data_IF_461909026906
#
_entry.id   IF_461909026906
#
_cell.length_a   1.000
_cell.length_b   1.000
_cell.length_c   1.000
_cell.angle_alpha   90.00
_cell.angle_beta   90.00
_cell.angle_gamma   90.00
#
_symmetry.space_group_name_H-M   'P 1'
#
loop_
_entity.id
_entity.type
_entity.pdbx_description
1 polymer ?
#
# COMPACT_ATOMS: atom_id res chain seq x y z
N UNK A 1 -54.68 -33.98 19.88
CA UNK A 1 -54.54 -32.90 20.68
C UNK A 1 -52.53 -32.40 20.09
N UNK A 2 -52.36 -32.67 18.98
CA UNK A 2 -50.76 -32.37 18.30
C UNK A 2 -50.73 -31.14 18.08
N UNK A 3 -49.62 -30.38 19.22
CA UNK A 3 -49.62 -29.68 19.18
C UNK A 3 -47.81 -29.02 18.31
N UNK A 4 -48.78 -28.56 16.95
CA UNK A 4 -47.47 -27.90 15.93
C UNK A 4 -46.37 -26.89 16.95
N UNK A 5 -45.10 -26.97 16.91
CA UNK A 5 -44.39 -26.05 17.62
C UNK A 5 -43.93 -25.55 16.03
N UNK A 6 -44.01 -24.13 16.07
CA UNK A 6 -43.71 -23.21 15.02
C UNK A 6 -42.22 -22.10 15.61
N UNK A 7 -40.92 -23.55 14.90
CA UNK A 7 -39.93 -22.58 15.05
C UNK A 7 -39.89 -20.89 13.83
N UNK A 8 -39.82 -20.11 14.44
CA UNK A 8 -39.31 -18.80 13.91
C UNK A 8 -38.08 -19.22 14.23
N UNK A 9 -37.12 -19.52 13.19
CA UNK A 9 -36.01 -19.37 12.85
C UNK A 9 -35.69 -17.59 12.66
N UNK A 10 -35.14 -17.06 13.84
CA UNK A 10 -34.63 -15.76 14.22
C UNK A 10 -33.74 -15.41 13.19
N UNK A 11 -33.87 -15.08 11.38
CA UNK A 11 -32.78 -15.33 10.38
C UNK A 11 -32.69 -13.66 10.91
N UNK A 12 -31.20 -13.53 11.93
CA UNK A 12 -30.10 -12.42 12.38
C UNK A 12 -29.45 -12.17 10.76
N UNK A 13 -30.18 -11.49 9.72
CA UNK A 13 -29.73 -10.14 8.62
C UNK A 13 -28.59 -9.57 9.59
N UNK A 14 -27.67 -10.49 8.63
CA UNK A 14 -25.91 -9.55 8.82
C UNK A 14 -26.01 -8.39 7.71
N UNK A 15 -26.02 -6.92 8.51
CA UNK A 15 -26.38 -6.27 7.46
C UNK A 15 -24.95 -5.43 6.71
N UNK A 16 -25.50 -5.55 5.35
CA UNK A 16 -24.52 -5.18 4.62
C UNK A 16 -23.85 -3.69 4.72
N UNK A 17 -22.21 -3.46 4.63
CA UNK A 17 -21.87 -2.10 4.79
C UNK A 17 -21.67 -1.84 3.61
N UNK A 18 -21.72 -0.39 2.85
CA UNK A 18 -21.20 0.66 2.20
C UNK A 18 -19.52 0.73 2.52
N UNK A 19 -18.97 0.19 3.80
CA UNK A 19 -17.62 0.01 3.32
C UNK A 19 -16.82 -1.12 4.15
N UNK A 20 -15.68 -1.21 4.05
CA UNK A 20 -14.82 -2.17 5.12
C UNK A 20 -14.06 -1.17 5.87
N UNK A 21 -13.23 -1.63 6.57
CA UNK A 21 -12.31 -1.29 7.79
C UNK A 21 -11.76 -2.25 8.67
N UNK A 22 -10.58 -1.51 9.37
CA UNK A 22 -10.25 -2.47 10.79
C UNK A 22 -9.34 -1.35 11.26
N UNK A 23 -10.20 -1.62 12.42
CA UNK A 23 -9.64 -1.12 13.58
C UNK A 23 -10.87 0.24 13.54
N UNK A 24 -10.65 1.58 13.38
CA UNK A 24 -10.93 2.38 13.57
C UNK A 24 -12.08 2.86 12.75
N UNK A 25 -12.98 3.43 12.78
CA UNK A 25 -14.41 3.16 12.23
C UNK A 25 -13.90 4.70 11.38
N UNK A 26 -14.63 4.05 10.30
CA UNK A 26 -14.55 5.06 8.63
C UNK A 26 -14.56 6.51 8.67
N UNK A 27 -13.71 7.43 8.65
CA UNK A 27 -14.13 8.90 8.34
C UNK A 27 -15.10 9.40 7.59
N UNK A 28 -15.15 8.32 6.37
CA UNK A 28 -16.47 8.94 5.32
C UNK A 28 -17.28 8.06 5.49
N UNK A 29 -18.86 8.23 6.47
CA UNK A 29 -19.46 7.99 6.48
C UNK A 29 -20.55 7.84 5.35
N UNK A 30 -22.21 6.96 6.01
CA UNK A 30 -22.71 7.24 4.99
C UNK A 30 -23.75 8.68 4.28
N UNK A 31 -23.34 9.19 3.45
CA UNK A 31 -23.45 10.78 2.81
C UNK A 31 -22.50 11.18 2.28
N UNK A 32 -21.48 10.78 2.30
CA UNK A 32 -19.82 11.74 2.17
C UNK A 32 -20.38 11.84 0.32
N UNK A 33 -19.61 12.93 0.13
CA UNK A 33 -20.02 13.52 -1.35
C UNK A 33 -18.94 13.45 -2.30
N UNK A 34 -17.74 13.08 -1.55
CA UNK A 34 -16.15 12.78 -2.57
C UNK A 34 -15.38 12.92 -1.30
N UNK A 35 -13.87 12.58 -1.25
CA UNK A 35 -13.03 12.58 -0.40
C UNK A 35 -12.85 14.45 -0.20
N UNK A 36 -12.57 14.54 0.94
CA UNK A 36 -11.96 15.60 1.57
C UNK A 36 -10.45 16.25 0.90
N UNK A 37 -9.45 15.42 0.45
CA UNK A 37 -8.22 15.71 -0.63
C UNK A 37 -8.37 15.63 -1.73
N UNK A 38 -9.74 15.43 -2.25
CA UNK A 38 -10.35 15.53 -3.87
C UNK A 38 -10.96 17.27 -4.33
N UNK A 39 -10.93 17.58 -5.14
CA UNK A 39 -11.42 18.90 -5.33
C UNK A 39 -13.02 18.55 -6.24
N UNK A 40 -13.78 18.43 -6.10
CA UNK A 40 -15.01 18.14 -6.78
C UNK A 40 -15.32 18.78 -8.04
N UNK A 41 -14.44 20.17 -8.00
CA UNK A 41 -14.55 21.22 -9.05
C UNK A 41 -13.29 21.43 -9.75
N UNK A 42 -12.55 20.44 -9.15
CA UNK A 42 -11.31 20.09 -10.32
C UNK A 42 -11.52 20.59 -12.05
N UNK A 43 -11.07 21.32 -12.56
CA UNK A 43 -11.28 21.72 -14.19
C UNK A 43 -10.94 20.22 -14.56
N UNK A 44 -11.52 19.62 -15.71
CA UNK A 44 -11.15 18.24 -16.60
C UNK A 44 -10.61 18.93 -17.81
N UNK A 45 -9.67 18.32 -18.02
CA UNK A 45 -9.11 18.73 -19.25
C UNK A 45 -7.57 18.61 -19.46
N UNK A 46 -6.76 18.49 -20.45
CA UNK A 46 -5.67 18.91 -20.58
C UNK A 46 -4.49 17.73 -20.17
N UNK A 47 -3.56 17.63 -20.33
CA UNK A 47 -2.47 16.99 -19.71
C UNK A 47 -1.67 16.58 -18.89
N UNK A 48 -1.73 15.91 -18.64
CA UNK A 48 -0.22 15.18 -17.16
C UNK A 48 1.03 14.81 -17.74
N UNK A 49 2.46 15.19 -17.62
CA UNK A 49 3.19 14.38 -18.14
C UNK A 49 3.89 13.98 -16.97
N UNK A 50 4.73 12.67 -17.07
CA UNK A 50 5.47 12.26 -15.93
C UNK A 50 6.27 11.60 -16.27
N UNK A 51 7.38 11.52 -15.73
CA UNK A 51 8.77 10.60 -15.88
C UNK A 51 8.65 9.05 -15.50
N UNK A 52 9.25 7.98 -16.22
CA UNK A 52 9.24 6.58 -15.39
C UNK A 52 10.52 6.40 -16.04
N UNK A 53 11.27 5.64 -14.90
CA UNK A 53 12.83 5.61 -14.82
C UNK A 53 13.06 3.90 -15.64
N UNK A 54 13.80 3.53 -16.16
CA UNK A 54 14.38 3.01 -17.06
C UNK A 54 13.64 2.44 -18.60
N UNK A 55 12.68 0.86 -18.80
CA UNK A 55 12.34 0.87 -19.72
C UNK A 55 11.21 -0.31 -19.29
N UNK A 56 9.94 -0.47 -20.40
CA UNK A 56 8.71 -1.65 -20.21
C UNK A 56 8.60 -2.28 -21.71
N UNK A 57 8.32 -3.75 -21.15
CA UNK A 57 7.80 -4.26 -22.64
C UNK A 57 7.05 -5.57 -22.13
N UNK A 58 5.76 -4.54 -21.47
CA UNK A 58 4.87 -5.14 -21.01
C UNK A 58 3.36 -4.60 -20.20
N UNK A 59 2.39 -4.66 -20.81
CA UNK A 59 1.20 -3.91 -20.27
C UNK A 59 0.65 -4.36 -19.30
N UNK A 60 1.00 -5.72 -19.25
CA UNK A 60 0.22 -6.65 -17.59
C UNK A 60 0.85 -6.54 -16.52
N UNK A 61 -0.05 -6.02 -15.48
CA UNK A 61 0.39 -5.65 -14.07
C UNK A 61 0.26 -7.10 -13.31
N UNK A 62 0.00 -7.92 -13.38
CA UNK A 62 -0.59 -9.15 -12.90
C UNK A 62 0.56 -10.21 -12.81
N UNK A 63 1.97 -9.93 -13.68
CA UNK A 63 2.66 -11.25 -14.29
C UNK A 63 4.24 -10.81 -13.45
N UNK A 64 5.02 -11.25 -13.18
CA UNK A 64 6.21 -11.42 -13.25
C UNK A 64 7.38 -10.99 -13.97
N UNK A 65 6.87 -11.64 -15.16
CA UNK A 65 7.98 -11.45 -16.43
C UNK A 65 7.88 -9.81 -17.48
N UNK A 66 9.31 -9.75 -17.37
CA UNK A 66 8.84 -8.04 -18.47
C UNK A 66 8.78 -7.27 -17.35
N UNK A 67 9.01 -6.05 -17.74
CA UNK A 67 8.75 -5.19 -17.21
C UNK A 67 7.62 -4.23 -17.53
N UNK A 68 6.73 -4.28 -16.52
CA UNK A 68 5.42 -3.30 -16.53
C UNK A 68 5.83 -1.78 -16.93
N UNK A 69 4.42 -1.48 -17.67
CA UNK A 69 5.13 0.20 -17.95
C UNK A 69 3.89 0.72 -16.79
N UNK A 70 4.51 2.07 -16.25
CA UNK A 70 4.08 3.15 -15.54
C UNK A 70 2.74 3.24 -15.89
N UNK A 71 1.88 3.67 -14.35
CA UNK A 71 0.27 3.67 -14.94
C UNK A 71 -0.83 2.88 -15.17
N UNK A 72 -0.36 1.77 -15.09
CA UNK A 72 -1.36 0.78 -15.15
C UNK A 72 -2.51 0.58 -14.65
N UNK A 73 -2.10 0.86 -13.14
CA UNK A 73 -3.18 1.01 -11.97
C UNK A 73 -4.55 2.24 -12.81
N UNK A 74 -4.32 3.34 -13.87
CA UNK A 74 -5.38 4.37 -14.34
C UNK A 74 -6.30 3.03 -14.90
N UNK A 75 -6.22 2.13 -15.50
CA UNK A 75 -6.95 1.17 -16.64
C UNK A 75 -7.57 0.31 -15.61
N UNK A 76 -7.28 -0.15 -14.30
CA UNK A 76 -8.15 -1.14 -13.62
C UNK A 76 -9.03 -0.64 -12.25
N UNK A 77 -9.84 -0.51 -12.28
CA UNK A 77 -10.43 -0.60 -11.17
C UNK A 77 -10.88 -1.56 -10.18
N UNK A 78 -10.71 -1.45 -8.65
CA UNK A 78 -11.03 -2.76 -7.85
C UNK A 78 -12.47 -2.97 -7.49
N UNK A 79 -13.07 -3.63 -6.54
CA UNK A 79 -14.07 -3.70 -5.64
C UNK A 79 -14.27 -2.42 -5.16
N UNK A 80 -13.52 -2.42 -4.22
CA UNK A 80 -13.36 -1.24 -3.48
C UNK A 80 -12.58 -0.38 -3.38
N UNK A 81 -12.31 0.79 -3.01
CA UNK A 81 -11.51 1.64 -3.30
C UNK A 81 -11.00 2.03 -1.51
N UNK A 82 -9.70 2.15 -1.52
CA UNK A 82 -8.74 2.42 -0.53
C UNK A 82 -8.64 4.01 -0.13
N UNK A 83 -9.10 4.80 0.77
CA UNK A 83 -8.89 6.45 1.40
C UNK A 83 -7.24 6.11 1.04
N UNK A 84 -6.99 7.82 0.92
CA UNK A 84 -5.75 7.62 0.98
C UNK A 84 -5.39 8.78 2.39
N UNK A 85 -6.07 9.08 3.30
CA UNK A 85 -6.32 9.58 4.16
C UNK A 85 -6.80 8.94 5.53
N UNK A 86 -7.44 7.49 5.15
CA UNK A 86 -6.92 6.63 6.32
C UNK A 86 -6.47 4.97 5.94
N UNK A 87 -5.54 4.70 6.99
CA UNK A 87 -5.19 3.68 6.63
C UNK A 87 -5.66 2.20 6.26
N UNK A 88 -6.82 1.96 6.72
CA UNK A 88 -7.44 0.31 7.23
C UNK A 88 -8.34 0.94 6.29
N UNK A 89 -9.12 1.71 5.49
CA UNK A 89 -10.67 1.78 5.15
C UNK A 89 -10.71 2.17 3.74
N UNK A 90 -11.52 1.03 3.31
CA UNK A 90 -12.49 0.88 2.05
C UNK A 90 -13.64 1.70 1.62
N UNK A 91 -13.87 2.05 0.53
CA UNK A 91 -14.98 2.53 0.20
C UNK A 91 -15.73 1.93 -1.38
N UNK A 92 -16.93 2.17 -1.51
CA UNK A 92 -17.87 1.84 -2.95
C UNK A 92 -17.14 2.28 -3.90
N UNK A 93 -16.95 0.73 -4.74
CA UNK A 93 -16.70 1.52 -5.79
C UNK A 93 -17.39 0.67 -6.87
N UNK A 94 -16.60 -0.47 -7.56
CA UNK A 94 -17.05 -1.92 -8.12
C UNK A 94 -18.41 -2.54 -7.44
N UNK A 95 -17.61 -3.12 -6.18
CA UNK A 95 -18.69 -2.78 -5.08
C UNK A 95 -19.51 -1.78 -4.33
N UNK A 96 -20.60 -2.04 -4.33
CA UNK A 96 -21.40 -0.85 -3.84
C UNK A 96 -21.70 -1.02 -2.53
N UNK A 97 -21.35 -2.39 -2.24
CA UNK A 97 -21.13 -3.01 -0.47
C UNK A 97 -20.90 -4.32 0.08
N UNK A 98 -20.64 -4.34 0.92
CA UNK A 98 -19.64 -6.09 1.82
C UNK A 98 -20.98 -6.30 2.75
N UNK A 99 -20.44 -7.42 3.08
CA UNK A 99 -21.00 -8.42 3.85
C UNK A 99 -20.14 -9.10 4.29
N UNK A 100 -19.23 -9.00 5.66
CA UNK A 100 -18.32 -9.83 6.14
C UNK A 100 -19.07 -11.13 7.49
N UNK A 101 -19.06 -12.39 7.00
CA UNK A 101 -19.62 -13.23 8.26
C UNK A 101 -19.09 -12.27 9.24
N UNK A 102 -19.91 -12.89 10.73
CA UNK A 102 -19.69 -12.52 12.16
C UNK A 102 -18.45 -13.07 12.73
N UNK A 103 -18.45 -14.34 12.04
CA UNK A 103 -16.81 -15.45 11.91
C UNK A 103 -15.71 -15.24 11.51
N UNK A 104 -16.25 -13.82 10.75
CA UNK A 104 -15.12 -13.67 9.51
C UNK A 104 -14.87 -15.27 8.84
N UNK A 105 -15.74 -15.82 8.61
CA UNK A 105 -15.69 -16.66 7.54
C UNK A 105 -15.91 -16.73 5.85
N UNK A 106 -16.42 -15.63 5.65
CA UNK A 106 -16.63 -15.21 4.46
C UNK A 106 -16.67 -13.60 4.29
N UNK A 107 -16.56 -13.02 3.16
CA UNK A 107 -16.96 -11.84 2.63
C UNK A 107 -18.29 -11.94 1.23
N UNK A 108 -19.18 -11.69 0.97
CA UNK A 108 -19.93 -10.88 -0.13
C UNK A 108 -19.95 -9.88 -0.39
N UNK A 109 -19.79 -9.43 -1.56
CA UNK A 109 -19.80 -8.11 -2.55
C UNK A 109 -21.10 -8.14 -3.33
N UNK A 110 -21.49 -6.98 -2.87
CA UNK A 110 -22.87 -7.04 -3.75
C UNK A 110 -22.36 -5.53 -4.88
N UNK A 111 -22.22 -6.04 -6.12
CA UNK A 111 -21.74 -5.17 -7.62
C UNK A 111 -22.54 -3.92 -7.67
N UNK A 112 -22.11 -2.92 -7.99
CA UNK A 112 -23.18 -1.66 -8.57
C UNK A 112 -23.86 -1.87 -10.13
N UNK A 113 -24.98 -2.15 -9.85
CA UNK A 113 -25.52 -2.09 -11.43
C UNK A 113 -25.05 -1.67 -12.39
N UNK A 114 -24.54 -0.13 -12.29
CA UNK A 114 -24.18 0.67 -12.72
C UNK A 114 -22.77 0.44 -13.72
N UNK A 115 -21.62 -0.38 -13.16
CA UNK A 115 -20.34 -0.78 -13.29
C UNK A 115 -20.63 -0.94 -15.06
N UNK A 116 -19.59 -0.75 -15.24
CA UNK A 116 -19.18 -1.08 -17.10
C UNK A 116 -17.36 -1.01 -17.02
N UNK A 117 -17.33 -1.49 -17.82
CA UNK A 117 -16.07 -1.58 -19.11
C UNK A 117 -15.93 -0.83 -19.78
N UNK A 118 -14.46 -0.12 -20.48
CA UNK A 118 -14.42 0.92 -21.51
C UNK A 118 -14.66 0.34 -22.61
N UNK A 119 -15.19 -1.04 -22.96
CA UNK A 119 -16.50 -1.09 -24.11
C UNK A 119 -17.82 -1.07 -24.01
N UNK A 120 -18.05 -0.72 -22.88
CA UNK A 120 -19.39 -0.37 -21.89
C UNK A 120 -20.08 -1.44 -21.71
N UNK A 121 -19.49 -2.91 -22.15
CA UNK A 121 -20.17 -3.98 -20.98
C UNK A 121 -20.55 -4.44 -19.62
N UNK A 122 -21.48 -4.60 -18.90
CA UNK A 122 -21.44 -4.28 -17.68
C UNK A 122 -20.43 -5.55 -16.87
N UNK A 123 -20.15 -4.94 -15.90
CA UNK A 123 -19.28 -5.89 -14.68
C UNK A 123 -20.47 -6.56 -13.99
N UNK A 124 -19.96 -7.64 -13.94
CA UNK A 124 -20.61 -9.17 -13.28
C UNK A 124 -19.87 -9.83 -12.43
N UNK A 125 -20.92 -10.43 -11.75
CA UNK A 125 -19.67 -11.53 -10.45
C UNK A 125 -19.13 -12.55 -10.71
N UNK A 126 -19.49 -12.99 -12.14
CA UNK A 126 -18.51 -13.79 -13.54
C UNK A 126 -17.31 -13.56 -12.92
N UNK A 127 -17.48 -12.00 -13.70
CA UNK A 127 -15.81 -11.30 -13.97
C UNK A 127 -15.23 -11.24 -12.75
N UNK A 128 -15.97 -10.73 -11.75
CA UNK A 128 -14.83 -11.06 -10.18
C UNK A 128 -14.32 -12.26 -10.03
N UNK A 129 -15.15 -13.62 -10.05
CA UNK A 129 -14.84 -14.56 -9.83
C UNK A 129 -13.33 -15.26 -10.85
N UNK A 130 -13.83 -14.56 -11.98
CA UNK A 130 -13.01 -14.93 -13.21
C UNK A 130 -11.33 -14.24 -13.10
N UNK A 131 -11.31 -12.98 -13.00
CA UNK A 131 -10.38 -11.99 -12.20
C UNK A 131 -9.36 -12.70 -11.23
N UNK A 132 -10.21 -13.27 -9.98
CA UNK A 132 -9.50 -13.56 -8.86
C UNK A 132 -9.00 -15.07 -9.28
N UNK A 133 -9.61 -15.78 -10.26
CA UNK A 133 -9.09 -16.90 -10.60
C UNK A 133 -7.90 -17.22 -11.37
N UNK A 134 -8.02 -15.87 -12.14
CA UNK A 134 -7.10 -16.18 -13.35
C UNK A 134 -5.86 -15.78 -13.06
N UNK A 135 -6.07 -14.21 -11.83
CA UNK A 135 -4.76 -14.04 -11.09
C UNK A 135 -4.39 -14.90 -10.41
N UNK A 136 -4.75 -15.92 -9.60
CA UNK A 136 -4.12 -16.75 -8.73
C UNK A 136 -3.86 -18.31 -9.38
N UNK A 137 -4.10 -18.52 -10.78
CA UNK A 137 -3.52 -19.55 -11.77
C UNK A 137 -2.61 -18.65 -12.61
N UNK A 138 -2.33 -17.82 -13.19
CA UNK A 138 -1.33 -17.45 -13.86
C UNK A 138 -0.83 -16.13 -13.58
N UNK A 139 -1.03 -15.68 -12.77
CA UNK A 139 -0.29 -14.56 -11.87
C UNK A 139 0.48 -14.41 -10.91
N UNK A 140 1.46 -13.42 -10.96
CA UNK A 140 2.95 -13.56 -9.89
C UNK A 140 2.59 -14.53 -8.55
N UNK A 141 3.21 -15.23 -7.87
CA UNK A 141 3.60 -15.91 -6.63
C UNK A 141 3.08 -14.81 -5.87
N UNK A 142 3.38 -13.69 -5.98
CA UNK A 142 3.16 -12.85 -4.55
C UNK A 142 1.22 -12.90 -4.40
N UNK A 143 0.46 -12.27 -5.60
CA UNK A 143 -1.11 -12.86 -5.37
C UNK A 143 -1.12 -14.38 -4.07
N UNK A 144 -0.63 -15.14 -4.73
CA UNK A 144 -0.92 -16.39 -4.43
C UNK A 144 -0.73 -16.57 -2.39
N UNK A 145 0.24 -15.78 -2.60
CA UNK A 145 0.37 -15.16 -1.27
C UNK A 145 -0.55 -14.37 -0.40
N UNK A 146 -0.92 -13.49 -0.96
CA UNK A 146 -1.81 -11.99 -0.48
C UNK A 146 -3.10 -13.18 -0.27
N UNK A 147 -3.65 -13.71 -0.91
CA UNK A 147 -4.91 -14.69 -1.47
C UNK A 147 -4.89 -15.67 -0.67
N UNK A 148 -3.78 -16.53 -0.02
CA UNK A 148 -3.85 -18.20 0.48
C UNK A 148 -4.65 -18.57 1.26
N UNK A 149 -5.04 -17.53 2.16
CA UNK A 149 -6.12 -17.74 2.96
C UNK A 149 -8.02 -17.84 2.47
N UNK A 150 -7.56 -17.55 1.03
CA UNK A 150 -9.30 -17.67 0.25
C UNK A 150 -9.14 -18.96 -0.14
N UNK A 151 -10.31 -19.94 0.39
CA UNK A 151 -10.78 -20.93 -0.17
C UNK A 151 -11.28 -20.91 -1.40
N UNK A 152 -12.37 -19.93 -1.88
CA UNK A 152 -13.00 -19.56 -3.35
C UNK A 152 -13.38 -18.66 -3.46
N UNK A 153 -13.72 -18.43 -4.69
CA UNK A 153 -14.70 -17.55 -4.82
C UNK A 153 -16.13 -18.06 -5.57
N UNK A 154 -17.43 -17.41 -5.34
CA UNK A 154 -18.33 -18.37 -5.39
C UNK A 154 -19.28 -17.41 -6.18
N UNK A 155 -19.97 -17.46 -7.22
CA UNK A 155 -21.15 -16.32 -7.73
C UNK A 155 -22.31 -16.77 -7.17
N UNK A 156 -23.11 -16.00 -6.66
CA UNK A 156 -24.13 -16.70 -6.40
C UNK A 156 -25.63 -16.21 -7.47
N UNK A 157 -25.04 -14.98 -7.64
CA UNK A 157 -25.99 -14.14 -8.59
C UNK A 157 -25.01 -13.31 -9.67
N UNK A 158 -26.02 -12.59 -10.64
CA UNK A 158 -25.39 -11.85 -11.31
C UNK A 158 -24.20 -10.04 -10.49
N UNK A 159 -24.79 -10.59 -9.64
CA UNK A 159 -24.29 -9.28 -8.63
C UNK A 159 -23.89 -9.59 -7.27
N UNK A 160 -23.94 -10.54 -7.28
CA UNK A 160 -23.56 -10.83 -5.66
C UNK A 160 -22.47 -11.94 -5.75
N UNK A 161 -21.30 -12.00 -5.55
CA UNK A 161 -19.65 -12.55 -5.16
C UNK A 161 -19.67 -12.60 -3.59
N UNK A 162 -18.82 -14.43 -3.29
CA UNK A 162 -19.37 -14.67 -2.14
C UNK A 162 -17.60 -14.97 -1.92
N UNK A 163 -16.77 -14.58 -1.31
CA UNK A 163 -15.37 -15.28 -1.12
C UNK A 163 -15.50 -16.24 0.12
N UNK A 164 -15.09 -17.55 0.32
CA UNK A 164 -14.89 -18.38 1.37
C UNK A 164 -13.57 -18.41 2.06
N UNK A 165 -13.24 -18.22 3.02
CA UNK A 165 -12.13 -18.47 3.86
C UNK A 165 -11.90 -19.93 3.74
N UNK A 166 -10.65 -19.75 4.37
CA UNK A 166 -9.67 -21.19 4.94
C UNK A 166 -10.09 -21.21 6.56
N UNK A 167 -9.57 -19.80 7.45
CA UNK A 167 -9.25 -19.61 8.53
C UNK A 167 -10.11 -18.40 9.11
N UNK A 168 -10.62 -18.24 10.10
CA UNK A 168 -11.30 -16.85 10.46
C UNK A 168 -10.22 -16.09 11.12
N UNK A 169 -9.18 -16.07 10.86
CA UNK A 169 -8.14 -15.55 11.86
C UNK A 169 -7.16 -14.11 10.90
N UNK A 170 -7.85 -14.61 9.49
CA UNK A 170 -7.04 -13.41 8.82
C UNK A 170 -8.67 -11.84 8.96
N UNK A 171 -8.17 -11.49 9.65
CA UNK A 171 -9.25 -10.07 9.78
C UNK A 171 -9.14 -8.74 8.52
N UNK A 172 -8.00 -9.09 8.26
CA UNK A 172 -7.43 -7.91 6.41
C UNK A 172 -7.95 -8.52 5.32
N UNK A 173 -8.43 -9.75 5.44
CA UNK A 173 -8.83 -10.64 3.91
C UNK A 173 -9.79 -9.79 3.33
N UNK A 174 -10.97 -9.50 3.92
CA UNK A 174 -11.84 -8.53 3.08
C UNK A 174 -11.44 -7.51 2.36
N UNK A 175 -10.83 -6.33 3.28
CA UNK A 175 -9.88 -5.05 2.37
C UNK A 175 -8.79 -6.14 1.50
N UNK A 176 -7.89 -7.05 1.70
CA UNK A 176 -7.43 -7.50 0.67
C UNK A 176 -8.02 -7.66 -0.53
N UNK A 177 -9.26 -8.57 -0.42
CA UNK A 177 -9.65 -8.75 -1.54
C UNK A 177 -11.32 -7.84 -2.45
N UNK A 178 -10.63 -6.61 -1.61
CA UNK A 178 -11.50 -5.38 -1.66
C UNK A 178 -10.81 -4.68 -2.63
N UNK A 179 -9.02 -4.66 -2.49
CA UNK A 179 -8.21 -3.90 -3.57
C UNK A 179 -8.14 -4.85 -4.88
N UNK A 180 -9.08 -6.19 -5.00
CA UNK A 180 -9.22 -6.87 -6.36
C UNK A 180 -9.62 -5.98 -7.48
N UNK A 181 -8.52 -5.93 -8.67
CA UNK A 181 -8.74 -5.81 -9.77
C UNK A 181 -9.25 -6.28 -10.59
N UNK A 182 -10.39 -5.87 -11.48
CA UNK A 182 -11.35 -6.63 -12.35
C UNK A 182 -11.53 -6.20 -13.51
N UNK A 183 -11.45 -7.44 -14.34
CA UNK A 183 -11.20 -7.03 -15.90
C UNK A 183 -12.29 -8.35 -16.81
N UNK A 184 -12.42 -8.00 -17.52
CA UNK A 184 -13.63 -8.54 -18.63
C UNK A 184 -13.27 -10.45 -18.62
N UNK A 185 -14.31 -11.13 -18.42
CA UNK A 185 -14.32 -12.28 -19.13
C UNK A 185 -14.73 -12.70 -19.97
N UNK A 186 -15.41 -12.13 -21.06
CA UNK A 186 -15.75 -12.17 -21.94
C UNK A 186 -14.69 -10.95 -23.41
N UNK A 187 -13.72 -10.67 -22.72
CA UNK A 187 -12.76 -9.91 -23.81
C UNK A 187 -11.78 -10.49 -23.40
N UNK A 188 -11.33 -11.46 -22.39
CA UNK A 188 -10.17 -12.14 -21.75
C UNK A 188 -9.46 -12.43 -23.00
N UNK A 189 -8.00 -12.92 -23.14
CA UNK A 189 -6.87 -13.01 -23.91
C UNK A 189 -6.10 -13.18 -22.94
N UNK A 190 -5.91 -14.96 -23.17
CA UNK A 190 -5.01 -15.70 -22.38
C UNK A 190 -3.28 -15.03 -23.01
N UNK A 191 -3.32 -15.03 -23.85
CA UNK A 191 -1.73 -14.63 -24.26
C UNK A 191 -1.42 -13.33 -23.91
N UNK A 192 -2.23 -12.65 -23.37
CA UNK A 192 -1.98 -11.37 -21.99
C UNK A 192 -1.14 -11.56 -21.49
N UNK A 193 -1.54 -12.58 -20.65
CA UNK A 193 -0.87 -13.53 -19.53
C UNK A 193 -0.07 -14.27 -19.75
N UNK A 194 0.72 -15.38 -21.15
CA UNK A 194 1.63 -16.21 -21.29
C UNK A 194 2.50 -16.05 -22.50
N UNK A 195 1.85 -15.39 -23.55
CA UNK A 195 3.17 -14.87 -25.02
C UNK A 195 3.15 -13.36 -24.63
N UNK A 196 2.24 -12.65 -25.19
CA UNK A 196 1.93 -11.02 -25.64
C UNK A 196 1.02 -10.14 -24.30
N UNK A 197 2.23 -9.70 -23.48
CA UNK A 197 2.18 -8.65 -22.61
C UNK A 197 1.75 -7.46 -22.89
N UNK A 198 1.65 -7.68 -23.87
CA UNK A 198 1.95 -5.62 -24.96
C UNK A 198 0.37 -5.85 -25.81
N UNK A 199 -0.58 -6.43 -25.58
CA UNK A 199 -1.84 -6.84 -25.64
C UNK A 199 -2.65 -5.36 -24.66
N UNK A 200 -3.24 -4.70 -25.81
CA UNK A 200 -3.82 -4.09 -25.16
C UNK A 200 -5.32 -4.52 -24.13
N UNK A 201 -5.45 -4.46 -22.91
CA UNK A 201 -6.82 -5.24 -22.59
C UNK A 201 -8.33 -3.93 -22.37
N UNK A 202 -9.51 -4.58 -22.47
CA UNK A 202 -10.41 -4.02 -22.31
C UNK A 202 -10.21 -3.50 -20.13
N UNK A 203 -9.99 -2.57 -20.64
CA UNK A 203 -10.03 -1.79 -18.83
C UNK A 203 -11.61 -1.62 -18.17
N UNK A 204 -11.34 -1.29 -16.80
CA UNK A 204 -12.55 -1.15 -15.99
C UNK A 204 -12.16 0.40 -15.35
N UNK A 205 -11.19 0.62 -15.76
CA UNK A 205 -10.83 2.23 -14.86
C UNK A 205 -11.34 3.20 -15.12
N UNK A 206 -10.76 4.53 -14.85
CA UNK A 206 -11.10 6.01 -15.04
C UNK A 206 -9.64 6.30 -16.41
N UNK A 207 -9.16 5.39 -17.21
CA UNK A 207 -8.45 5.68 -18.33
C UNK A 207 -8.23 4.66 -19.42
N UNK A 208 -8.18 5.08 -20.60
CA UNK A 208 -7.43 3.87 -21.23
C UNK A 208 -6.05 4.00 -21.84
N UNK A 209 -5.54 2.58 -22.24
CA UNK A 209 -4.12 2.46 -23.30
C UNK A 209 -4.47 3.54 -24.53
N UNK A 210 -3.71 4.77 -25.08
CA UNK A 210 -4.19 5.35 -25.89
C UNK A 210 -3.22 4.96 -27.19
N UNK A 211 -1.81 5.01 -26.57
CA UNK A 211 -0.77 4.45 -27.35
C UNK A 211 0.48 4.39 -26.49
N UNK A 212 1.55 3.31 -27.04
CA UNK A 212 2.59 3.37 -26.60
C UNK A 212 3.69 2.82 -27.39
N UNK A 213 5.27 3.40 -27.32
CA UNK A 213 6.41 3.39 -27.81
C UNK A 213 7.24 2.20 -26.59
N UNK A 214 7.72 1.15 -27.04
CA UNK A 214 7.52 -0.12 -26.13
C UNK A 214 9.28 0.80 -25.67
N UNK A 215 9.60 0.91 -24.52
CA UNK A 215 10.50 1.61 -23.49
C UNK A 215 10.79 2.76 -23.51
N UNK A 216 9.50 3.55 -24.20
CA UNK A 216 10.42 4.94 -24.41
C UNK A 216 8.86 5.67 -23.79
N UNK A 217 7.91 5.51 -24.09
CA UNK A 217 6.64 6.34 -23.96
C UNK A 217 5.49 5.45 -23.62
N UNK A 218 4.37 6.10 -22.40
CA UNK A 218 2.96 5.33 -23.26
C UNK A 218 1.85 6.73 -22.44
N UNK A 219 0.83 6.52 -23.45
CA UNK A 219 -0.45 7.62 -23.25
C UNK A 219 -1.38 6.97 -22.61
N UNK A 220 -1.83 7.38 -21.76
CA UNK A 220 -3.47 7.04 -21.31
C UNK A 220 -4.13 8.54 -21.71
N UNK A 221 -5.56 7.72 -22.33
CA UNK A 221 -6.87 8.40 -22.25
C UNK A 221 -7.79 8.37 -21.52
N UNK A 222 -8.15 9.54 -20.86
CA UNK A 222 -9.37 9.58 -20.35
C UNK A 222 -10.67 9.04 -20.89
N UNK A 223 -11.48 7.79 -20.16
CA UNK A 223 -12.55 7.71 -20.77
C UNK A 223 -13.40 8.57 -20.29
N UNK A 224 -14.41 9.20 -21.64
CA UNK A 224 -15.37 9.93 -21.09
C UNK A 224 -16.34 8.57 -20.67
N UNK A 225 -16.81 7.79 -20.90
CA UNK A 225 -17.86 7.00 -20.44
C UNK A 225 -17.79 6.45 -18.99
N UNK A 226 -16.82 6.70 -18.31
CA UNK A 226 -16.26 6.27 -16.83
C UNK A 226 -17.76 6.12 -15.95
N UNK A 227 -17.88 5.20 -16.18
CA UNK A 227 -19.50 4.74 -15.26
C UNK A 227 -19.28 5.61 -13.51
N UNK A 228 -18.05 5.14 -13.10
CA UNK A 228 -18.03 6.10 -11.51
C UNK A 228 -17.46 7.20 -11.36
N UNK A 229 -17.13 8.17 -12.54
CA UNK A 229 -17.00 9.63 -12.36
C UNK A 229 -17.23 10.55 -11.41
N UNK A 230 -19.09 10.24 -10.76
CA UNK A 230 -19.80 10.64 -9.70
C UNK A 230 -19.63 9.90 -8.78
N UNK A 231 -19.59 8.74 -8.10
CA UNK A 231 -19.34 8.52 -7.55
C UNK A 231 -18.61 9.06 -6.64
N UNK A 232 -19.26 9.31 -5.09
CA UNK A 232 -18.25 9.88 -4.35
C UNK A 232 -16.61 9.60 -3.50
N UNK A 233 -16.45 8.39 -3.82
CA UNK A 233 -15.23 7.92 -4.01
C UNK A 233 -14.12 7.88 -5.03
N UNK A 234 -14.90 8.97 -6.43
CA UNK A 234 -13.86 9.13 -7.39
C UNK A 234 -14.55 10.42 -8.06
N UNK A 235 -15.55 11.05 -7.11
CA UNK A 235 -15.79 12.03 -7.81
C UNK A 235 -14.13 13.87 -7.22
N UNK A 236 -14.27 14.39 -8.23
CA UNK A 236 -12.79 15.15 -8.03
C UNK A 236 -11.50 14.77 -8.80
N UNK A 237 -11.53 13.44 -9.02
CA UNK A 237 -10.54 12.95 -9.12
C UNK A 237 -10.58 12.62 -10.99
N UNK A 238 -9.23 12.35 -11.37
CA UNK A 238 -8.89 11.62 -12.87
C UNK A 238 -9.47 12.66 -13.90
N UNK A 239 -8.40 14.37 -13.38
CA UNK A 239 -8.65 15.25 -14.23
C UNK A 239 -8.57 15.61 -15.82
N UNK A 240 -7.48 15.13 -16.16
CA UNK A 240 -6.81 15.38 -16.98
C UNK A 240 -7.06 14.01 -18.60
N UNK A 241 -7.29 15.17 -19.31
CA UNK A 241 -7.80 14.14 -20.74
C UNK A 241 -6.45 12.80 -21.08
N UNK A 242 -5.07 13.22 -20.60
CA UNK A 242 -4.47 12.49 -21.49
C UNK A 242 -3.72 12.49 -19.50
N UNK A 243 -2.68 11.22 -19.50
CA UNK A 243 -1.71 10.67 -18.75
C UNK A 243 -0.77 10.05 -19.31
N UNK A 244 0.58 10.89 -19.41
CA UNK A 244 1.68 10.67 -20.57
C UNK A 244 2.86 10.24 -18.96
N UNK A 245 3.20 8.79 -19.76
CA UNK A 245 4.93 8.63 -18.91
C UNK A 245 6.15 8.78 -19.98
N UNK A 246 6.73 9.37 -19.97
CA UNK A 246 8.02 9.36 -20.73
C UNK A 246 9.65 8.61 -19.71
N UNK A 247 10.08 7.62 -20.94
CA UNK A 247 10.98 6.86 -19.85
C UNK A 247 12.40 7.61 -19.63
N UNK A 248 13.03 7.44 -18.95
CA UNK A 248 14.04 8.34 -18.66
C UNK A 248 15.56 6.81 -18.17
N UNK A 249 16.21 7.00 -18.64
CA UNK A 249 17.40 5.96 -18.81
C UNK A 249 17.97 5.89 -16.95
N UNK A 250 17.88 6.92 -16.05
CA UNK A 250 18.01 7.29 -14.46
C UNK A 250 17.53 8.36 -14.01
N UNK A 251 17.75 8.39 -12.24
CA UNK A 251 16.84 9.30 -12.32
C UNK A 251 17.58 11.38 -12.29
N UNK A 252 19.24 11.12 -12.88
CA UNK A 252 19.84 11.98 -13.30
C UNK A 252 19.42 12.89 -14.09
N UNK A 253 19.11 11.55 -15.22
CA UNK A 253 18.69 12.58 -16.52
C UNK A 253 16.69 12.92 -15.98
N UNK A 254 16.21 11.88 -15.65
CA UNK A 254 14.62 12.63 -15.31
C UNK A 254 15.09 13.96 -14.45
N UNK A 255 15.63 14.28 -13.57
CA UNK A 255 15.87 15.58 -12.91
C UNK A 255 16.11 16.54 -13.73
N UNK A 256 16.78 16.63 -14.53
CA UNK A 256 17.09 17.85 -15.67
C UNK A 256 16.60 17.44 -16.68
N UNK A 257 15.82 16.56 -17.28
CA UNK A 257 14.74 16.69 -18.03
C UNK A 257 13.18 17.73 -16.86
N UNK A 258 13.15 17.41 -16.26
CA UNK A 258 12.34 17.79 -14.82
C UNK A 258 12.54 19.51 -15.11
N UNK A 259 13.59 19.48 -14.74
CA UNK A 259 14.34 21.50 -14.65
C UNK A 259 14.22 22.46 -15.60
N UNK A 260 14.24 21.36 -16.76
CA UNK A 260 14.18 21.92 -18.32
C UNK A 260 12.46 22.08 -18.46
N UNK A 261 11.56 21.54 -17.86
CA UNK A 261 10.20 21.66 -18.24
C UNK A 261 9.52 20.76 -18.68
N UNK A 262 10.52 19.36 -19.19
CA UNK A 262 9.84 18.40 -20.61
C UNK A 262 8.51 17.86 -19.69
N UNK A 263 8.17 17.28 -18.28
CA UNK A 263 6.89 16.65 -17.70
C UNK A 263 6.60 17.72 -16.58
N UNK A 264 5.46 17.39 -15.91
CA UNK A 264 5.01 18.59 -14.99
C UNK A 264 4.69 18.24 -13.59
N UNK A 265 4.81 16.88 -13.27
CA UNK A 265 4.85 16.32 -11.83
C UNK A 265 6.31 15.27 -11.85
N UNK A 266 6.86 15.58 -10.12
CA UNK A 266 7.88 14.72 -9.58
C UNK A 266 7.53 14.58 -8.46
N UNK A 267 7.59 13.16 -7.80
CA UNK A 267 7.74 12.70 -6.74
C UNK A 267 9.03 12.48 -6.55
N UNK A 268 9.60 13.49 -5.24
CA UNK A 268 10.96 13.16 -4.75
C UNK A 268 11.44 12.23 -3.64
N UNK A 269 11.98 11.14 -3.77
CA UNK A 269 12.21 10.23 -2.45
C UNK A 269 13.52 10.09 -1.75
N UNK A 270 14.30 10.93 -2.50
CA UNK A 270 16.17 10.98 -2.36
C UNK A 270 16.24 12.25 -1.40
N UNK A 271 16.68 12.06 -0.39
CA UNK A 271 17.02 13.23 0.56
C UNK A 271 18.15 14.46 -0.21
N UNK A 272 18.95 13.83 -0.58
CA UNK A 272 19.87 14.77 -1.10
C UNK A 272 19.43 15.64 -2.68
N UNK A 273 18.99 14.75 -3.17
CA UNK A 273 17.91 15.65 -3.98
C UNK A 273 17.28 16.66 -3.52
N UNK A 274 16.63 16.23 -2.99
CA UNK A 274 15.57 16.89 -2.68
C UNK A 274 16.28 18.59 -1.68
N UNK A 275 17.30 17.87 -0.89
CA UNK A 275 17.77 18.72 -0.23
C UNK A 275 18.63 20.33 -1.42
N UNK A 276 18.95 19.29 -1.91
CA UNK A 276 20.18 20.44 -3.41
C UNK A 276 20.23 20.16 -4.55
N UNK A 277 19.47 19.14 -4.83
CA UNK A 277 19.09 18.74 -6.64
C UNK A 277 18.29 20.02 -7.30
N UNK A 278 17.58 20.57 -6.72
CA UNK A 278 16.46 21.62 -7.47
C UNK A 278 16.61 23.10 -7.50
N UNK A 279 17.86 23.31 -8.25
CA UNK A 279 18.67 24.51 -8.57
C UNK A 279 18.21 24.74 -10.10
N UNK A 280 18.77 26.47 -10.09
CA UNK A 280 19.07 27.18 -11.19
C UNK A 280 17.67 27.82 -11.77
N UNK A 281 17.48 28.50 -12.92
CA UNK A 281 16.58 29.31 -13.05
C UNK A 281 14.94 29.04 -13.34
N UNK A 282 14.88 27.42 -13.41
CA UNK A 282 13.63 27.36 -13.37
C UNK A 282 12.77 27.54 -11.83
N UNK A 283 13.71 27.06 -10.78
CA UNK A 283 13.32 27.39 -9.44
C UNK A 283 13.59 28.56 -9.59
N UNK A 284 14.49 29.54 -10.07
CA UNK A 284 14.63 31.24 -9.50
C UNK A 284 13.48 32.04 -9.66
N UNK A 285 12.86 31.54 -11.36
CA UNK A 285 11.94 32.00 -11.69
C UNK A 285 10.29 31.68 -11.51
N UNK A 286 10.85 30.58 -10.10
CA UNK A 286 9.61 30.27 -9.62
C UNK A 286 8.63 29.30 -10.52
N UNK A 287 9.21 28.62 -11.27
CA UNK A 287 8.12 27.43 -12.43
C UNK A 287 8.22 26.31 -12.09
N UNK A 288 9.19 26.24 -10.86
CA UNK A 288 9.17 24.93 -10.08
C UNK A 288 8.68 24.95 -8.83
N UNK A 289 7.64 24.60 -8.07
CA UNK A 289 7.52 24.69 -6.68
C UNK A 289 7.64 23.45 -5.86
N UNK A 290 8.30 23.38 -4.50
CA UNK A 290 8.45 21.69 -3.59
C UNK A 290 7.37 21.93 -2.87
N UNK A 291 6.73 20.98 -2.83
CA UNK A 291 5.70 20.75 -1.40
C UNK A 291 6.29 19.83 -0.40
N UNK A 292 6.40 19.65 0.16
CA UNK A 292 6.20 18.46 1.30
C UNK A 292 4.20 18.18 1.91
N UNK A 293 4.37 17.10 1.50
CA UNK A 293 2.89 16.96 1.76
C UNK A 293 2.57 16.11 3.26
N UNK A 294 2.18 16.54 4.32
CA UNK A 294 1.81 15.34 5.28
C UNK A 294 0.48 14.64 4.82
N UNK A 295 0.99 13.04 5.52
CA UNK A 295 0.13 12.26 5.59
C UNK A 295 -0.31 11.51 6.85
N UNK A 296 -1.45 10.88 6.60
CA UNK A 296 -1.56 9.69 8.22
C UNK A 296 -1.47 8.35 7.80
N UNK A 297 -1.01 7.70 6.49
CA UNK A 297 -1.02 6.68 5.67
C UNK A 297 0.52 6.07 6.69
N UNK A 298 0.53 4.48 7.33
CA UNK A 298 1.43 3.90 7.68
C UNK A 298 2.86 4.17 7.04
N UNK A 299 3.70 4.48 7.62
CA UNK A 299 5.34 4.97 7.21
C UNK A 299 5.72 3.36 7.23
N UNK A 300 6.12 2.69 6.33
CA UNK A 300 7.19 2.06 6.13
C UNK A 300 8.40 2.09 7.09
N UNK A 301 9.22 0.59 7.65
CA UNK A 301 10.24 0.69 8.04
C UNK A 301 11.32 0.39 7.42
N UNK A 302 12.90 1.34 7.29
CA UNK A 302 13.87 1.28 6.41
C UNK A 302 14.98 0.82 7.56
N UNK A 303 16.15 -0.14 8.05
CA UNK A 303 16.46 -0.88 8.89
C UNK A 303 17.36 -1.52 8.88
N UNK A 304 18.44 -2.36 9.23
CA UNK A 304 19.28 -3.27 8.97
C UNK A 304 18.73 -4.20 9.56
N UNK A 305 18.57 -5.39 9.05
CA UNK A 305 17.83 -6.54 9.71
C UNK A 305 18.65 -7.94 9.41
N UNK A 306 19.17 -8.16 10.74
CA UNK A 306 19.98 -8.92 10.93
C UNK A 306 19.81 -10.48 10.54
N UNK A 307 20.16 -11.18 9.87
CA UNK A 307 19.95 -12.50 9.22
C UNK A 307 20.36 -13.55 10.40
N UNK A 308 19.50 -14.05 11.38
CA UNK A 308 19.40 -14.76 12.83
C UNK A 308 19.98 -16.32 12.83
N UNK A 309 20.12 -16.96 11.19
CA UNK A 309 20.50 -17.76 10.65
C UNK A 309 22.09 -18.25 11.01
N UNK A 310 22.43 -16.50 10.91
CA UNK A 310 23.95 -17.01 11.18
C UNK A 310 24.52 -16.78 12.60
N UNK A 311 25.43 -17.51 12.70
CA UNK A 311 26.23 -18.00 13.77
C UNK A 311 26.52 -16.71 14.74
N UNK A 312 27.16 -15.59 14.17
CA UNK A 312 27.25 -14.33 14.86
C UNK A 312 26.29 -13.18 15.36
N UNK A 313 24.82 -14.00 14.30
CA UNK A 313 23.70 -12.60 15.31
C UNK A 313 22.45 -13.74 15.62
N UNK A 314 23.05 -14.73 15.99
CA UNK A 314 22.28 -15.61 17.00
C UNK A 314 22.24 -14.74 18.53
N UNK A 315 23.17 -14.45 18.39
CA UNK A 315 23.31 -14.12 19.85
C UNK A 315 22.30 -12.37 20.19
N UNK A 316 21.55 -12.16 21.07
CA UNK A 316 20.96 -10.82 21.25
C UNK A 316 22.10 -9.46 21.65
N UNK A 317 23.24 -10.15 22.21
CA UNK A 317 23.91 -9.19 22.53
C UNK A 317 24.69 -8.18 21.59
N UNK A 318 25.14 -9.34 20.85
CA UNK A 318 25.39 -8.94 19.46
C UNK A 318 25.11 -8.01 18.59
N UNK A 319 23.62 -8.15 18.30
CA UNK A 319 22.61 -7.14 17.48
C UNK A 319 22.58 -5.97 18.44
N UNK A 320 22.04 -5.92 19.40
CA UNK A 320 21.95 -4.64 20.55
C UNK A 320 23.33 -4.45 20.76
N UNK A 321 24.48 -4.78 20.75
CA UNK A 321 25.46 -3.90 20.22
C UNK A 321 25.41 -2.91 19.27
N UNK A 322 25.14 -3.53 18.13
CA UNK A 322 24.92 -2.61 16.69
C UNK A 322 24.41 -1.63 16.86
N UNK A 323 23.20 -2.09 17.59
CA UNK A 323 21.98 -1.32 17.26
C UNK A 323 22.94 0.23 18.66
N UNK A 324 23.36 0.25 19.38
CA UNK A 324 23.96 1.37 20.48
C UNK A 324 24.64 2.11 19.64
N UNK A 325 25.70 1.45 19.05
CA UNK A 325 26.57 1.10 18.00
C UNK A 325 26.45 2.32 16.84
N UNK A 326 25.34 2.37 16.44
CA UNK A 326 24.72 3.15 15.06
C UNK A 326 24.37 4.80 15.12
N UNK A 327 25.14 5.87 14.96
CA UNK A 327 24.76 7.13 14.84
C UNK A 327 23.84 7.67 13.60
N UNK A 328 23.01 7.60 14.14
CA UNK A 328 21.60 7.67 13.42
C UNK A 328 21.68 9.30 13.28
N UNK A 329 21.76 10.08 14.49
CA UNK A 329 21.73 11.61 14.39
C UNK A 329 22.79 12.26 12.82
N UNK A 330 23.99 11.90 13.71
CA UNK A 330 25.18 11.94 12.76
C UNK A 330 24.77 11.83 11.34
N UNK A 331 24.43 10.42 10.83
CA UNK A 331 23.79 9.96 9.47
C UNK A 331 22.83 10.83 9.12
N UNK A 332 22.07 11.15 9.68
CA UNK A 332 20.44 12.22 9.33
C UNK A 332 20.84 13.30 9.09
N UNK A 333 22.28 14.20 9.85
CA UNK A 333 22.57 15.64 9.70
C UNK A 333 23.30 15.20 8.60
N UNK A 334 24.09 14.60 8.02
CA UNK A 334 24.97 14.90 7.09
C UNK A 334 25.17 14.18 5.81
N UNK A 335 24.43 13.07 5.80
CA UNK A 335 23.74 12.34 4.86
C UNK A 335 22.38 12.47 4.01
N UNK A 336 21.64 12.79 5.11
CA UNK A 336 19.80 12.71 4.76
C UNK A 336 19.45 14.44 5.06
N UNK A 337 20.21 15.25 5.42
CA UNK A 337 20.57 16.47 5.16
C UNK A 337 18.65 17.18 6.32
N UNK A 338 18.99 15.92 7.50
CA UNK A 338 17.75 16.08 8.09
C UNK A 338 16.13 15.52 7.73
N UNK A 339 16.76 15.09 6.80
CA UNK A 339 15.33 14.62 6.47
C UNK A 339 14.17 13.52 7.00
N UNK A 340 15.08 12.98 7.78
CA UNK A 340 14.85 11.63 8.11
C UNK A 340 14.35 11.22 9.67
N UNK A 341 13.48 10.88 10.50
CA UNK A 341 13.18 10.34 11.50
C UNK A 341 13.90 9.04 11.99
N UNK A 342 14.07 8.64 13.61
CA UNK A 342 14.08 7.50 13.91
C UNK A 342 13.29 6.87 14.08
N UNK A 343 12.88 5.08 13.15
CA UNK A 343 12.09 4.50 13.14
C UNK A 343 12.11 4.00 14.63
N UNK A 344 10.69 4.53 15.19
CA UNK A 344 10.15 3.40 16.66
C UNK A 344 9.30 2.31 16.78
N UNK A 345 8.90 2.36 15.54
CA UNK A 345 7.77 0.96 15.62
C UNK A 345 7.77 0.95 14.10
N UNK A 346 7.25 -0.42 13.74
CA UNK A 346 6.59 -0.88 12.07
C UNK A 346 5.66 -0.26 11.70
N UNK A 347 5.01 0.58 12.67
CA UNK A 347 3.55 0.78 12.38
C UNK A 347 3.77 2.25 12.01
N UNK A 348 4.63 2.83 12.14
CA UNK A 348 5.26 4.66 12.31
C UNK A 348 3.86 5.15 11.66
N UNK A 349 4.25 6.62 12.31
CA UNK A 349 2.62 7.17 11.73
C UNK A 349 1.65 6.79 11.37
N UNK A 350 1.28 6.07 12.06
CA UNK A 350 -0.28 5.49 12.46
C UNK A 350 -0.94 5.06 14.17
N UNK A 351 -2.17 4.67 13.88
CA UNK A 351 -2.68 4.64 15.32
C UNK A 351 -1.44 3.47 16.19
N UNK A 352 -1.39 2.63 15.61
CA UNK A 352 -0.80 1.23 15.47
C UNK A 352 0.46 1.25 15.61
N UNK A 353 1.07 2.44 15.87
CA UNK A 353 2.61 3.01 16.55
C UNK A 353 2.51 2.85 18.07
N UNK A 354 2.94 2.10 19.18
CA UNK A 354 3.09 2.15 20.11
C UNK A 354 4.12 2.94 20.70
N UNK A 355 3.49 4.45 21.47
CA UNK A 355 4.27 5.51 21.78
C UNK A 355 5.24 4.96 23.29
N UNK A 356 4.23 4.14 23.90
CA UNK A 356 4.79 3.95 25.55
C UNK A 356 4.43 3.27 25.87
N UNK A 357 4.20 2.70 26.99
CA UNK A 357 3.74 1.45 27.53
C UNK A 357 2.61 0.80 27.77
N UNK A 358 2.24 -0.32 27.86
CA UNK A 358 0.86 -1.05 27.14
C UNK A 358 0.03 -0.34 27.95
N UNK A 359 -0.89 -0.45 27.31
CA UNK A 359 -2.54 0.23 27.98
C UNK A 359 -3.15 -1.22 28.75
N UNK A 360 -4.06 -0.99 29.78
CA UNK A 360 -4.37 -1.75 30.84
C UNK A 360 -4.99 -2.87 29.40
N UNK A 361 -5.67 -2.35 28.38
CA UNK A 361 -6.19 -4.05 27.72
C UNK A 361 -5.00 -4.47 26.95
N UNK A 362 -4.15 -3.81 26.20
CA UNK A 362 -2.72 -4.73 25.91
C UNK A 362 -2.11 -5.49 27.15
N UNK A 363 -2.44 -4.89 28.17
CA UNK A 363 -1.64 -5.79 29.23
C UNK A 363 -2.18 -7.16 29.42
N UNK A 364 -3.60 -7.06 29.51
CA UNK A 364 -4.46 -8.20 29.65
C UNK A 364 -4.07 -9.35 28.63
N UNK A 365 -4.37 -8.77 27.35
CA UNK A 365 -3.76 -9.56 26.11
C UNK A 365 -2.21 -10.17 26.24
N UNK A 366 -0.90 -9.27 26.64
CA UNK A 366 0.24 -9.63 27.25
C UNK A 366 0.16 -10.56 28.37
N UNK A 367 -0.86 -10.67 29.30
CA UNK A 367 -0.41 -11.45 30.85
C UNK A 367 -0.33 -13.19 30.28
N UNK A 368 -0.78 -13.81 29.39
CA UNK A 368 -0.63 -15.11 29.19
C UNK A 368 0.99 -15.42 28.59
N UNK A 369 1.84 -14.45 28.50
CA UNK A 369 3.15 -14.43 27.48
C UNK A 369 3.93 -14.06 28.44
N UNK A 370 3.96 -12.86 29.76
CA UNK A 370 4.59 -12.15 30.55
C UNK A 370 5.50 -12.86 30.47
N UNK A 371 5.57 -14.42 31.12
CA UNK A 371 7.09 -15.21 31.65
C UNK A 371 7.63 -15.09 30.30
N UNK A 372 7.70 -14.80 29.27
CA UNK A 372 8.33 -15.25 27.69
C UNK A 372 8.83 -13.95 26.73
N UNK A 373 7.94 -12.91 27.33
CA UNK A 373 8.78 -11.59 27.13
C UNK A 373 9.67 -11.08 28.02
N UNK A 374 10.53 -9.73 27.28
CA UNK A 374 10.99 -9.56 28.20
C UNK A 374 10.43 -8.49 29.13
N UNK A 375 11.22 -8.21 30.36
CA UNK A 375 10.36 -7.60 31.39
C UNK A 375 10.46 -6.14 30.91
N UNK A 376 11.09 -5.23 30.28
CA UNK A 376 11.14 -3.99 29.86
C UNK A 376 9.70 -3.96 28.93
N UNK A 377 8.86 -4.99 28.44
CA UNK A 377 7.90 -4.37 27.69
C UNK A 377 6.33 -3.98 28.44
N UNK A 378 7.12 -4.43 29.66
CA UNK A 378 5.77 -4.00 30.33
C UNK A 378 6.42 -2.46 31.73
N UNK A 379 7.81 -2.32 32.11
CA UNK A 379 8.30 -1.54 32.96
C UNK A 379 8.87 -0.63 32.34
N UNK A 380 9.02 0.06 30.98
CA UNK A 380 9.61 1.00 30.12
C UNK A 380 9.50 1.13 29.10
N UNK A 381 9.28 2.29 28.66
CA UNK A 381 8.77 2.96 27.18
C UNK A 381 10.12 1.90 26.25
N UNK A 382 9.80 1.51 25.46
CA UNK A 382 10.53 1.49 23.91
C UNK A 382 11.09 2.84 23.50
N UNK A 383 12.76 2.89 23.61
CA UNK A 383 13.36 3.73 23.46
C UNK A 383 14.36 3.80 22.37
N UNK A 384 14.48 4.05 21.26
CA UNK A 384 15.73 4.07 20.79
C UNK A 384 17.09 5.01 21.08
N UNK A 385 17.80 4.27 21.08
CA UNK A 385 19.43 5.27 21.37
C UNK A 385 19.84 6.66 20.66
N UNK A 386 20.04 7.59 20.85
CA UNK A 386 20.42 8.70 20.15
C UNK A 386 21.71 8.85 20.86
N UNK A 387 22.23 9.52 20.03
CA UNK A 387 23.43 10.37 19.78
C UNK A 387 24.42 11.59 20.14
N UNK A 388 22.90 12.38 20.22
CA UNK A 388 23.13 13.91 19.87
C UNK A 388 23.22 14.19 21.28
N UNK A 389 22.69 13.81 22.62
CA UNK A 389 22.13 14.35 23.76
C UNK A 389 23.14 14.12 24.92
N UNK A 390 23.12 13.90 26.12
CA UNK A 390 24.14 14.44 27.21
C UNK A 390 24.60 13.11 27.55
N UNK A 391 25.95 13.07 28.40
CA UNK A 391 27.04 11.95 28.43
C UNK A 391 26.23 11.04 28.96
N UNK A 392 25.39 10.30 29.19
CA UNK A 392 24.34 9.16 29.45
C UNK A 392 24.10 8.22 28.24
N UNK A 393 23.87 7.01 28.67
CA UNK A 393 24.18 5.36 27.97
C UNK A 393 22.28 5.86 27.24
N UNK A 394 22.29 5.61 25.90
CA UNK A 394 21.36 5.69 25.41
C UNK A 394 20.70 7.32 24.88
N UNK A 395 21.47 8.36 25.20
CA UNK A 395 22.05 9.53 24.69
C UNK A 395 23.23 10.00 24.03
N UNK A 396 24.34 9.48 24.36
CA UNK A 396 25.55 9.80 23.48
C UNK A 396 26.66 8.92 23.48
N UNK A 397 27.21 9.59 21.54
CA UNK A 397 27.73 8.14 21.10
C UNK A 397 28.50 7.90 21.71
N UNK A 398 29.34 8.10 22.95
CA UNK A 398 30.74 7.57 23.52
C UNK A 398 30.05 6.54 24.29
N UNK A 399 29.23 7.26 25.56
CA UNK A 399 28.85 6.36 26.27
C UNK A 399 28.23 4.45 25.52
N UNK A 400 27.23 4.95 24.68
CA UNK A 400 26.77 4.00 23.44
C UNK A 400 27.76 3.14 22.74
N UNK A 401 29.02 3.73 22.84
CA UNK A 401 30.05 2.46 21.87
C UNK A 401 30.75 1.49 23.11
N UNK A 402 30.45 2.54 24.54
CA UNK A 402 31.15 1.82 25.67
C UNK A 402 30.31 0.39 26.08
N UNK A 403 28.74 0.51 25.81
CA UNK A 403 28.09 -0.28 25.93
C UNK A 403 28.39 -1.26 25.24
N UNK A 404 28.50 -1.00 23.56
CA UNK A 404 28.18 -1.63 22.88
C UNK A 404 29.45 -2.69 23.11
N UNK A 405 30.75 -1.98 23.13
CA UNK A 405 31.46 -3.10 23.32
C UNK A 405 31.68 -4.04 24.72
N UNK A 406 31.22 -3.59 25.66
CA UNK A 406 30.80 -4.74 27.12
C UNK A 406 30.13 -6.03 26.31
N UNK A 407 29.41 -5.53 25.91
CA UNK A 407 27.83 -6.39 25.47
C UNK A 407 28.60 -7.32 24.16
N UNK A 408 29.09 -7.17 23.19
CA UNK A 408 30.54 -7.96 22.43
C UNK A 408 31.52 -8.52 23.25
N UNK A 409 31.99 -7.70 24.22
CA UNK A 409 33.21 -8.76 25.26
C UNK A 409 32.95 -9.55 25.89
N UNK A 410 31.05 -9.50 26.48
CA UNK A 410 30.03 -10.42 27.56
C UNK A 410 29.54 -11.74 26.10
N UNK A 411 29.40 -11.18 25.01
CA UNK A 411 29.23 -11.95 23.69
C UNK A 411 30.52 -13.13 23.61
N UNK A 412 31.70 -13.07 23.68
CA UNK A 412 32.73 -13.76 23.45
C UNK A 412 33.70 -12.55 22.24
N UNK A 413 33.38 -12.07 21.99
CA UNK A 413 34.42 -11.06 21.14
C UNK A 413 35.66 -10.50 21.81
N UNK A 414 36.91 -10.60 21.96
CA UNK A 414 37.96 -10.05 22.15
C UNK A 414 38.59 -8.83 21.07
N UNK A 415 39.12 -7.71 21.29
CA UNK A 415 40.20 -7.29 20.79
C UNK A 415 41.01 -8.01 19.52
N UNK A 416 41.58 -8.54 19.80
CA UNK A 416 42.68 -9.50 19.88
C UNK A 416 41.74 -10.41 18.69
N UNK A 417 40.44 -10.50 18.76
CA UNK A 417 39.83 -11.65 17.63
C UNK A 417 39.19 -10.97 16.78
N UNK A 418 39.37 -9.24 16.33
CA UNK A 418 38.76 -8.63 15.48
C UNK A 418 39.76 -8.21 14.48
N UNK A 419 41.32 -9.22 14.37
CA UNK A 419 41.87 -8.41 13.15
C UNK A 419 41.89 -9.71 11.66
#
# INVERSE_FOLDING_TARGET
>A
MKILGLWLGVFCFLKATPYLYLGEEPKYKDNFTHFEYANPNARKGGVLRNDAIGTFDSLNPFILKGTKAEGLDLIYDTLMVQSLDEPFAEYPLIAKDAEVAKDNSYVIFTLDKRARFSNNAPILASDVKFSFDTIMELGSPLYRQYYQDVKKAVVLDKHHVKFIFKTTENKELPLILGQLQIFSKKAFQKDYFTKNPLLIPVSSGPYVIASFDVGKKITYQRNPNYWARNLPSRKGQFNFDQVKFEYYKDETIALQAFLSGAYDWRIESTAKVWARGYVGKAMDDKKITKYLIAHKMPSGMQGFFFNTRREIFKDKRVREALFYAFDFEWANKNLFFSQYKRTTSFFSNSIYASPSLPSPEEKVLLAPYEKSLDERVFKEPYVVPRTDGPDVLGYNLRENLKYAQKLLESAGFSYKNMR
#
